data_IF_291262561727
#
_entry.id   IF_291262561727
#
_cell.length_a   1.000
_cell.length_b   1.000
_cell.length_c   1.000
_cell.angle_alpha   90.00
_cell.angle_beta   90.00
_cell.angle_gamma   90.00
#
_symmetry.space_group_name_H-M   'P 1'
#
loop_
_entity.id
_entity.type
_entity.pdbx_description
1 polymer ?
#
# COMPACT_ATOMS: atom_id res chain seq x y z
N UNK A 1 2.98 5.61 17.41
CA UNK A 1 2.36 6.33 16.04
C UNK A 1 1.14 5.56 15.88
N UNK A 2 -0.09 5.93 16.91
CA UNK A 2 -1.44 5.86 16.51
C UNK A 2 -2.28 7.06 15.68
N UNK A 3 -1.95 8.37 15.92
CA UNK A 3 -2.73 9.55 14.96
C UNK A 3 -2.21 9.22 13.49
N UNK A 4 -0.95 8.22 13.04
CA UNK A 4 -0.64 8.29 11.64
C UNK A 4 -1.42 7.26 11.19
N UNK A 5 -2.14 6.27 11.54
CA UNK A 5 -2.85 5.04 11.51
C UNK A 5 -4.45 5.55 11.86
N UNK A 6 -4.61 5.65 12.18
CA UNK A 6 -6.07 6.72 12.28
C UNK A 6 -6.57 7.66 10.86
N UNK A 7 -5.04 8.39 10.94
CA UNK A 7 -5.70 9.49 9.62
C UNK A 7 -5.56 8.37 9.00
N UNK A 8 -4.55 7.95 7.69
CA UNK A 8 -4.63 6.63 6.93
C UNK A 8 -5.90 5.70 6.97
N UNK A 9 -6.50 5.34 8.00
CA UNK A 9 -8.00 4.58 8.13
C UNK A 9 -8.63 5.68 7.55
N UNK A 10 -9.12 6.85 8.04
CA UNK A 10 -10.18 7.85 7.64
C UNK A 10 -10.01 8.50 6.19
N UNK A 11 -8.64 8.42 5.27
CA UNK A 11 -8.59 8.72 4.10
C UNK A 11 -9.13 7.50 3.44
N UNK A 12 -8.61 6.39 3.79
CA UNK A 12 -9.00 5.44 3.33
C UNK A 12 -10.91 5.13 3.15
N UNK A 13 -11.13 5.24 4.37
CA UNK A 13 -12.66 5.53 4.45
C UNK A 13 -13.76 6.46 3.93
N UNK A 14 -12.69 7.70 3.46
CA UNK A 14 -13.71 8.75 2.54
C UNK A 14 -13.32 8.32 0.99
N UNK A 15 -12.67 7.15 0.72
CA UNK A 15 -12.86 6.62 -0.75
C UNK A 15 -13.61 5.33 -0.72
N UNK A 16 -14.11 5.02 -2.01
CA UNK A 16 -14.80 3.56 -1.95
C UNK A 16 -13.59 2.96 -2.31
N UNK A 17 -12.51 3.56 -2.89
CA UNK A 17 -11.16 2.45 -2.99
C UNK A 17 -10.32 3.62 -3.43
N UNK A 18 -8.94 2.63 -2.69
CA UNK A 18 -7.45 3.79 -3.39
C UNK A 18 -6.45 2.69 -3.68
N UNK A 19 -5.51 3.57 -4.60
CA UNK A 19 -4.08 2.73 -4.33
C UNK A 19 -3.38 3.02 -3.43
N UNK A 20 -2.17 2.11 -3.65
CA UNK A 20 -0.97 2.62 -2.90
C UNK A 20 -0.46 3.98 -3.20
N UNK A 21 -0.68 4.16 -4.53
CA UNK A 21 0.12 5.69 -4.93
C UNK A 21 -0.80 6.88 -4.32
N UNK A 22 -2.31 6.75 -4.33
CA UNK A 22 -3.16 7.51 -3.59
C UNK A 22 -2.93 7.63 -2.38
N UNK A 23 -2.49 7.04 -1.13
CA UNK A 23 -2.10 6.66 -0.09
C UNK A 23 -0.59 7.58 -0.19
N UNK A 24 0.55 7.22 -0.94
CA UNK A 24 1.66 7.85 -1.34
C UNK A 24 1.18 9.64 -0.90
N UNK A 25 0.37 9.93 -1.76
CA UNK A 25 0.15 11.33 -2.34
C UNK A 25 -0.63 11.90 -0.95
N UNK A 26 -1.79 10.73 0.02
CA UNK A 26 -1.89 11.34 0.66
C UNK A 26 -0.45 11.39 2.26
N UNK A 27 0.05 10.66 2.02
CA UNK A 27 1.56 11.11 2.78
C UNK A 27 1.95 11.63 2.32
N UNK A 28 2.17 12.49 1.25
CA UNK A 28 3.17 13.70 0.73
C UNK A 28 2.34 14.96 0.91
N UNK A 29 0.75 14.83 1.02
CA UNK A 29 0.04 15.95 1.73
C UNK A 29 0.05 16.05 3.30
N UNK A 30 0.43 15.09 3.66
CA UNK A 30 0.59 15.01 5.46
C UNK A 30 1.94 15.33 5.83
N UNK A 31 2.74 16.02 4.79
CA UNK A 31 4.21 15.90 5.34
C UNK A 31 5.28 14.56 6.02
N UNK A 32 4.73 13.52 5.86
CA UNK A 32 4.81 12.46 6.14
C UNK A 32 5.90 11.56 5.40
N UNK A 33 7.22 11.44 6.09
CA UNK A 33 8.27 10.58 5.12
C UNK A 33 8.01 9.07 5.26
N UNK A 34 7.36 8.82 3.94
CA UNK A 34 7.14 7.16 4.02
C UNK A 34 8.43 6.63 2.88
N UNK A 35 8.90 6.75 2.53
CA UNK A 35 9.80 6.47 1.72
C UNK A 35 10.94 5.86 1.91
N UNK A 36 11.09 4.58 1.49
CA UNK A 36 12.11 3.51 1.74
C UNK A 36 12.37 2.76 1.56
N UNK A 37 12.91 1.57 1.64
CA UNK A 37 13.01 0.29 0.97
C UNK A 37 12.49 -1.14 1.29
N UNK A 38 10.90 -0.80 2.39
CA UNK A 38 10.25 -1.74 2.47
C UNK A 38 9.12 -2.41 2.06
N UNK A 39 9.10 -3.47 1.11
CA UNK A 39 8.03 -4.27 0.36
C UNK A 39 7.09 -4.52 1.35
N UNK A 40 5.89 -4.46 0.95
CA UNK A 40 5.12 -5.48 0.96
C UNK A 40 4.39 -6.27 0.31
N UNK A 41 4.23 -7.60 0.88
CA UNK A 41 3.55 -8.55 0.40
C UNK A 41 2.64 -9.16 0.76
N UNK A 42 1.97 -10.53 -0.07
CA UNK A 42 0.63 -11.17 0.19
C UNK A 42 0.68 -12.36 1.13
N UNK A 43 0.99 -12.50 2.54
CA UNK A 43 1.84 -13.74 3.38
C UNK A 43 1.31 -15.35 2.74
N UNK A 44 0.38 -15.38 1.97
CA UNK A 44 0.25 -16.65 1.38
C UNK A 44 0.96 -17.03 0.56
N UNK A 45 1.82 -15.98 -0.42
CA UNK A 45 2.10 -16.19 -2.07
C UNK A 45 3.13 -15.33 -1.84
N UNK A 46 4.60 -15.35 -3.07
CA UNK A 46 6.11 -14.87 -3.14
C UNK A 46 5.08 -13.62 -3.87
N UNK A 47 4.28 -12.94 -3.75
CA UNK A 47 3.95 -12.14 -4.24
C UNK A 47 4.09 -10.58 -3.58
N UNK A 48 4.75 -9.34 -4.36
CA UNK A 48 5.02 -8.41 -3.66
C UNK A 48 3.62 -7.47 -4.28
N UNK A 49 3.15 -6.44 -3.31
CA UNK A 49 1.97 -5.94 -3.63
C UNK A 49 2.16 -4.30 -3.94
N UNK A 50 3.91 -4.06 -3.16
CA UNK A 50 4.37 -1.97 -3.48
C UNK A 50 5.51 -2.59 -2.61
N UNK A 51 6.18 -1.52 -2.62
CA UNK A 51 7.70 -1.32 -2.23
C UNK A 51 7.81 0.39 -1.93
N UNK A 52 8.78 0.49 -1.48
CA UNK A 52 9.06 2.06 -1.48
C UNK A 52 9.05 2.77 -0.18
N UNK A 53 8.39 1.82 0.50
CA UNK A 53 8.31 2.69 2.21
C UNK A 53 9.09 2.45 2.67
N UNK A 54 9.02 2.80 4.25
CA UNK A 54 9.92 2.69 5.21
C UNK A 54 8.77 2.11 6.41
N UNK A 55 9.80 1.45 7.06
CA UNK A 55 9.16 -0.08 8.19
C UNK A 55 8.62 0.79 9.20
N UNK A 56 7.78 2.24 9.09
CA UNK A 56 7.18 3.06 10.16
C UNK A 56 6.25 3.22 8.93
N UNK A 57 5.80 3.69 8.28
CA UNK A 57 4.62 3.65 6.83
C UNK A 57 4.49 2.44 7.24
N UNK A 58 5.00 0.93 6.51
CA UNK A 58 4.54 -0.23 6.10
C UNK A 58 4.17 -1.20 7.48
N UNK A 59 4.36 -0.65 8.36
CA UNK A 59 4.12 -1.21 9.61
C UNK A 59 2.56 -0.36 9.99
N UNK A 60 2.20 0.78 9.84
CA UNK A 60 1.03 1.29 9.94
C UNK A 60 -0.11 0.58 9.32
N UNK A 61 -0.01 0.43 7.76
CA UNK A 61 -0.38 -0.15 6.75
C UNK A 61 -0.79 -1.50 7.27
N UNK A 62 -0.13 -2.39 7.46
CA UNK A 62 0.08 -3.63 7.82
C UNK A 62 -0.59 -3.68 9.09
N UNK A 63 -0.73 -2.89 10.58
CA UNK A 63 -1.62 -3.04 11.20
C UNK A 63 -2.91 -2.85 11.11
N UNK A 64 -3.18 -1.98 10.25
CA UNK A 64 -4.87 -1.59 9.45
C UNK A 64 -4.99 -3.47 8.75
N UNK A 65 -4.55 -3.66 8.25
CA UNK A 65 -4.82 -4.85 7.30
C UNK A 65 -4.78 -6.11 8.68
N UNK A 66 -4.36 -5.79 9.43
CA UNK A 66 -4.63 -7.19 10.75
C UNK A 66 -5.48 -7.18 11.39
N UNK A 67 -5.72 -5.96 12.45
CA UNK A 67 -6.80 -5.60 12.26
C UNK A 67 -8.16 -6.10 11.48
N UNK A 68 -7.95 -6.33 10.62
CA UNK A 68 -9.80 -6.39 9.41
C UNK A 68 -9.62 -4.74 9.57
N UNK A 69 -9.68 -3.83 9.30
CA UNK A 69 -10.03 -2.42 9.21
C UNK A 69 -9.90 -2.07 7.89
N UNK A 70 -9.24 -2.69 6.98
CA UNK A 70 -8.99 -2.46 5.58
C UNK A 70 -8.27 -3.70 4.93
N UNK A 71 -8.60 -3.88 3.37
CA UNK A 71 -8.59 -4.95 2.82
C UNK A 71 -7.94 -4.88 1.81
N UNK A 72 -7.03 -5.75 0.73
CA UNK A 72 -6.07 -5.76 -0.25
C UNK A 72 -6.94 -6.78 -1.06
N UNK A 73 -7.68 -6.03 -2.98
CA UNK A 73 -8.31 -6.85 -3.24
C UNK A 73 -7.23 -6.99 -4.40
N UNK A 74 -7.03 -8.29 -4.99
CA UNK A 74 -6.47 -8.49 -6.06
C UNK A 74 -7.25 -7.45 -7.34
N UNK A 75 -6.56 -7.14 -8.22
CA UNK A 75 -7.23 -6.27 -9.58
C UNK A 75 -6.83 -6.83 -10.88
N UNK A 76 -7.26 -7.19 -11.45
CA UNK A 76 -7.02 -7.95 -13.12
C UNK A 76 -6.76 -6.43 -13.81
N UNK A 77 -7.20 -5.30 -13.56
CA UNK A 77 -7.18 -3.87 -14.21
C UNK A 77 -5.56 -3.38 -14.38
N UNK A 78 -5.13 -2.98 -15.61
CA UNK A 78 -4.42 -2.66 -16.38
C UNK A 78 -3.88 -1.35 -16.14
N UNK A 79 -4.86 -0.26 -14.75
CA UNK A 79 -4.66 0.78 -14.94
C UNK A 79 -4.06 1.04 -13.56
N UNK A 80 -3.38 0.43 -13.07
CA UNK A 80 -3.10 0.68 -11.34
C UNK A 80 -1.80 1.05 -12.03
N UNK A 81 -1.05 2.31 -11.53
CA UNK A 81 0.23 3.03 -11.56
C UNK A 81 1.24 2.17 -10.66
N UNK A 82 2.59 1.56 -11.43
CA UNK A 82 3.37 0.69 -11.35
C UNK A 82 4.16 1.18 -10.64
N UNK A 83 4.37 1.49 -9.29
CA UNK A 83 5.30 1.79 -8.25
C UNK A 83 6.98 1.81 -8.45
N UNK A 84 7.37 3.51 -8.20
CA UNK A 84 8.61 4.04 -8.43
C UNK A 84 9.76 3.00 -8.83
N UNK A 85 9.18 2.27 -7.77
CA UNK A 85 10.84 1.30 -7.92
C UNK A 85 10.77 0.08 -9.02
N UNK A 86 9.91 0.20 -9.74
CA UNK A 86 9.54 -1.01 -11.00
C UNK A 86 10.18 0.32 -12.19
N UNK A 87 10.16 1.38 -11.59
CA UNK A 87 10.89 2.36 -13.28
C UNK A 87 12.14 1.86 -13.79
N UNK A 88 12.71 1.25 -13.10
CA UNK A 88 14.28 1.22 -13.50
C UNK A 88 14.39 -0.13 -13.53
N UNK A 89 15.04 -0.77 -14.41
CA UNK A 89 15.59 -1.76 -15.08
C UNK A 89 15.33 -3.45 -14.25
N UNK A 90 15.00 -4.54 -15.25
CA UNK A 90 15.21 -5.56 -15.05
C UNK A 90 16.10 -6.90 -14.56
N UNK A 91 15.70 -6.75 -13.02
CA UNK A 91 16.69 -7.71 -12.43
C UNK A 91 15.70 -7.55 -11.15
N UNK A 92 13.98 -7.81 -11.37
CA UNK A 92 13.09 -8.48 -10.29
C UNK A 92 12.00 -8.99 -11.09
N UNK A 93 12.56 -9.94 -11.86
CA UNK A 93 11.83 -10.98 -12.22
C UNK A 93 12.58 -11.98 -11.27
N UNK A 94 11.07 -12.26 -10.47
CA UNK A 94 10.79 -13.40 -9.70
C UNK A 94 10.08 -13.13 -8.40
N UNK A 95 9.57 -11.67 -8.31
CA UNK A 95 8.40 -11.73 -7.52
C UNK A 95 7.03 -11.22 -8.52
N UNK A 96 6.30 -11.98 -8.88
CA UNK A 96 4.82 -11.45 -9.55
C UNK A 96 4.49 -10.15 -8.61
N UNK A 97 4.61 -9.31 -9.23
CA UNK A 97 3.76 -8.11 -8.83
C UNK A 97 2.37 -7.98 -9.06
N UNK A 98 1.39 -7.80 -8.09
CA UNK A 98 -0.13 -7.81 -8.35
C UNK A 98 -0.45 -6.62 -8.04
N UNK A 99 -1.09 -6.11 -8.60
CA UNK A 99 -1.86 -4.78 -8.51
C UNK A 99 -2.76 -5.29 -7.63
N UNK A 100 -3.30 -3.75 -6.57
CA UNK A 100 -4.01 -4.30 -5.24
C UNK A 100 -5.13 -2.65 -5.48
N UNK A 101 -5.91 -3.21 -4.74
CA UNK A 101 -6.88 -2.48 -4.55
C UNK A 101 -7.60 -2.59 -2.95
N UNK A 102 -7.32 -1.21 -2.51
CA UNK A 102 -7.37 -0.95 -1.10
C UNK A 102 -8.48 -0.65 -0.78
N UNK A 103 -9.31 -0.94 0.07
CA UNK A 103 -10.75 -0.48 0.46
C UNK A 103 -10.70 -0.60 2.11
N UNK A 104 -11.46 0.53 3.12
CA UNK A 104 -12.13 -0.20 4.19
C UNK A 104 -12.98 -0.83 4.43
N UNK A 105 -13.20 -1.58 5.07
CA UNK A 105 -14.58 -2.57 6.37
C UNK A 105 -15.50 -1.63 5.95
N UNK A 106 -16.80 -1.71 5.62
CA UNK A 106 -17.64 -0.78 5.90
C UNK A 106 -18.78 -1.51 6.73
N UNK A 107 -18.22 -0.80 8.07
CA UNK A 107 -19.42 -1.37 9.32
C UNK A 107 -20.65 -1.16 9.37
#
# INVERSE_FOLDING_TARGET
>A
MRVQKDKLLEFIQKHEQVTFCDIERFFDSCGMNYKGDTGIGLSQSKLVVWNGWNRKASRAFMELVAEGKIHMFRTGMSKVPMPPAFRDVDKLCLLNYVPVLIQAERR
#
